data_IF_678881112387
#
_entry.id   IF_678881112387
#
_cell.length_a   1.000
_cell.length_b   1.000
_cell.length_c   1.000
_cell.angle_alpha   90.00
_cell.angle_beta   90.00
_cell.angle_gamma   90.00
#
_symmetry.space_group_name_H-M   'P 1'
#
loop_
_entity.id
_entity.type
_entity.pdbx_description
1 polymer ?
#
# COMPACT_ATOMS: atom_id res chain seq x y z
N UNK A 1 -25.49 2.02 15.13
CA UNK A 1 -24.48 1.83 15.62
C UNK A 1 -24.78 3.97 16.35
N UNK A 2 -25.53 3.48 17.23
CA UNK A 2 -25.97 4.67 18.40
C UNK A 2 -25.29 4.76 19.60
N UNK A 3 -23.48 4.70 19.98
CA UNK A 3 -23.42 4.59 20.89
C UNK A 3 -21.68 4.67 20.72
N UNK A 4 -21.11 4.15 20.17
CA UNK A 4 -19.66 4.60 20.09
C UNK A 4 -19.42 6.22 19.75
N UNK A 5 -18.56 6.43 21.20
CA UNK A 5 -18.43 7.84 21.42
C UNK A 5 -17.17 8.03 19.86
N UNK A 6 -17.21 9.83 19.18
CA UNK A 6 -16.58 9.72 18.20
C UNK A 6 -15.34 9.41 17.77
N UNK A 7 -14.23 8.55 17.55
CA UNK A 7 -12.94 8.29 17.27
C UNK A 7 -11.98 9.38 17.19
N UNK A 8 -12.62 10.85 17.29
CA UNK A 8 -11.83 11.62 16.37
C UNK A 8 -10.40 11.81 16.51
N UNK A 9 -9.83 11.51 18.00
CA UNK A 9 -8.41 11.62 18.00
C UNK A 9 -7.44 10.67 17.61
N UNK A 10 -8.42 9.65 17.28
CA UNK A 10 -7.78 8.25 16.65
C UNK A 10 -7.38 8.90 14.99
N UNK A 11 -9.05 9.27 14.23
CA UNK A 11 -8.89 9.87 12.72
C UNK A 11 -8.29 10.80 12.98
N UNK A 12 -7.71 11.91 13.68
CA UNK A 12 -6.36 12.88 13.47
C UNK A 12 -5.12 12.87 13.50
N UNK A 13 -5.18 11.64 14.10
CA UNK A 13 -3.78 10.95 14.14
C UNK A 13 -3.28 9.94 13.14
N UNK A 14 -4.26 9.34 12.52
CA UNK A 14 -4.10 8.74 11.09
C UNK A 14 -3.70 10.02 10.03
N UNK A 15 -5.06 11.03 9.86
CA UNK A 15 -4.82 11.59 9.11
C UNK A 15 -3.44 12.58 9.38
N UNK A 16 -2.77 12.87 10.24
CA UNK A 16 -1.77 13.66 10.72
C UNK A 16 -0.52 11.99 10.18
N UNK A 17 -0.47 10.99 10.04
CA UNK A 17 0.10 10.28 9.58
C UNK A 17 0.11 10.00 7.67
N UNK A 18 -1.23 10.36 7.42
CA UNK A 18 -1.58 10.67 5.85
C UNK A 18 -1.14 11.64 4.87
N UNK A 19 -0.88 12.84 5.72
CA UNK A 19 -0.49 14.10 5.47
C UNK A 19 1.19 13.91 5.06
N UNK A 20 1.71 13.33 6.22
CA UNK A 20 3.37 13.88 6.55
C UNK A 20 3.83 12.06 5.95
N UNK A 21 3.38 10.99 6.33
CA UNK A 21 3.97 9.73 5.90
C UNK A 21 3.71 9.21 4.74
N UNK A 22 2.06 9.20 4.03
CA UNK A 22 1.87 8.07 3.06
C UNK A 22 1.64 9.02 1.84
N UNK A 23 1.12 10.34 2.23
CA UNK A 23 0.58 11.42 0.67
C UNK A 23 1.76 11.48 0.01
N UNK A 24 2.92 12.35 1.01
CA UNK A 24 4.42 12.39 -0.13
C UNK A 24 4.50 11.30 -1.49
N UNK A 25 4.57 10.32 -0.75
CA UNK A 25 4.79 9.27 -1.52
C UNK A 25 3.43 9.16 -2.77
N UNK A 26 2.17 8.75 -2.23
CA UNK A 26 1.03 9.17 -3.28
C UNK A 26 1.26 10.37 -4.09
N UNK A 27 1.78 11.25 -3.93
CA UNK A 27 2.12 12.62 -5.00
C UNK A 27 2.61 12.15 -5.44
N UNK A 28 3.94 12.21 -5.33
CA UNK A 28 5.09 12.42 -6.21
C UNK A 28 5.19 10.83 -7.05
N UNK A 29 4.46 9.76 -6.71
CA UNK A 29 3.96 8.68 -7.66
C UNK A 29 2.96 8.67 -8.66
N UNK A 30 1.81 9.76 -7.83
CA UNK A 30 0.68 9.91 -8.91
C UNK A 30 1.24 11.07 -9.79
N UNK A 31 2.11 11.55 -9.84
CA UNK A 31 2.71 12.59 -11.35
C UNK A 31 3.91 12.30 -11.27
N UNK A 32 3.48 10.28 -12.17
CA UNK A 32 4.42 9.82 -13.01
C UNK A 32 4.96 10.80 -14.13
N UNK A 33 6.24 11.33 -13.83
CA UNK A 33 6.84 12.15 -14.60
C UNK A 33 6.64 12.10 -16.41
N UNK A 34 6.74 12.96 -17.26
CA UNK A 34 6.12 12.26 -18.71
C UNK A 34 7.28 11.58 -19.17
N UNK A 35 8.23 12.12 -18.59
CA UNK A 35 9.75 11.17 -19.06
C UNK A 35 10.02 9.73 -18.32
N UNK A 36 9.26 9.70 -17.07
CA UNK A 36 9.20 7.66 -16.62
C UNK A 36 8.25 7.32 -17.30
N UNK A 37 6.74 7.98 -17.36
CA UNK A 37 5.95 6.85 -18.91
C UNK A 37 6.74 6.72 -19.77
N UNK A 38 7.39 7.80 -20.59
CA UNK A 38 8.00 7.71 -21.86
C UNK A 38 9.00 6.62 -21.87
N UNK A 39 9.98 6.32 -20.88
CA UNK A 39 11.15 5.55 -20.69
C UNK A 39 9.87 4.01 -20.41
N UNK A 40 8.69 3.56 -19.82
CA UNK A 40 8.19 2.44 -19.36
C UNK A 40 7.72 2.26 -20.33
N UNK A 41 7.04 3.00 -21.23
CA UNK A 41 6.14 2.76 -22.27
C UNK A 41 6.80 3.21 -23.72
N UNK A 42 7.54 3.09 -24.37
CA UNK A 42 8.60 3.92 -25.28
C UNK A 42 8.60 2.51 -26.09
N UNK A 43 9.07 1.20 -25.79
CA UNK A 43 9.52 -0.01 -26.25
C UNK A 43 7.67 -0.73 -26.69
N UNK A 44 6.64 -0.09 -26.04
CA UNK A 44 5.29 -0.96 -26.32
C UNK A 44 4.58 -0.33 -27.43
N UNK A 45 3.52 -0.89 -27.63
CA UNK A 45 2.55 -0.43 -28.83
C UNK A 45 1.57 0.82 -28.38
N UNK A 46 2.03 0.98 -26.89
CA UNK A 46 1.69 2.44 -25.86
C UNK A 46 2.36 3.37 -26.23
N UNK A 47 3.44 3.50 -26.49
CA UNK A 47 4.71 4.48 -26.74
C UNK A 47 3.75 5.93 -27.36
N UNK A 48 3.56 5.91 -27.98
CA UNK A 48 2.76 6.74 -29.00
C UNK A 48 1.33 7.15 -28.51
N UNK A 49 0.80 6.53 -27.59
CA UNK A 49 -0.55 7.35 -26.84
C UNK A 49 0.06 7.97 -25.46
N UNK A 50 1.20 7.36 -25.24
CA UNK A 50 1.76 8.30 -24.00
C UNK A 50 2.44 9.18 -23.98
N UNK A 51 3.01 9.56 -25.67
CA UNK A 51 3.50 10.39 -26.13
C UNK A 51 2.52 11.27 -26.36
N UNK A 52 1.44 11.22 -26.31
CA UNK A 52 0.38 12.04 -26.78
C UNK A 52 -0.60 12.39 -25.97
N UNK A 53 -0.27 11.56 -24.44
CA UNK A 53 -0.88 11.84 -23.24
C UNK A 53 -0.04 13.24 -22.64
N UNK A 54 1.11 12.96 -22.75
CA UNK A 54 2.38 14.15 -22.05
C UNK A 54 1.78 15.45 -23.02
N UNK A 55 1.12 15.59 -24.39
CA UNK A 55 1.15 16.76 -25.22
C UNK A 55 -0.85 17.25 -24.84
N UNK A 56 -1.56 16.35 -24.21
CA UNK A 56 -2.59 16.97 -24.26
C UNK A 56 -3.49 16.60 -22.54
N UNK A 57 -2.62 16.58 -21.54
CA UNK A 57 -3.31 16.33 -19.94
C UNK A 57 -4.39 17.21 -19.63
N UNK A 58 -5.34 17.82 -20.65
CA UNK A 58 -6.34 18.21 -20.12
C UNK A 58 -7.92 17.63 -20.50
N UNK A 59 -7.58 16.11 -20.85
CA UNK A 59 -8.61 15.58 -20.83
C UNK A 59 -8.42 14.06 -20.68
N UNK A 60 -7.58 13.55 -19.97
CA UNK A 60 -7.40 11.54 -19.96
C UNK A 60 -7.40 11.31 -18.52
N UNK A 61 -8.30 9.94 -17.96
CA UNK A 61 -7.91 10.09 -17.16
C UNK A 61 -6.49 9.49 -16.65
N UNK A 62 -6.73 9.23 -15.31
CA UNK A 62 -5.43 9.45 -14.78
C UNK A 62 -4.87 8.26 -14.81
N UNK A 63 -3.43 8.00 -14.93
CA UNK A 63 -2.90 6.39 -14.85
C UNK A 63 -3.08 5.25 -13.55
N UNK A 64 -3.23 6.34 -12.48
CA UNK A 64 -3.68 5.99 -11.10
C UNK A 64 -4.90 6.40 -10.55
N UNK A 65 -5.60 5.33 -9.61
CA UNK A 65 -7.05 5.98 -9.16
C UNK A 65 -6.61 5.33 -7.64
N UNK A 66 -6.81 6.33 -6.75
CA UNK A 66 -6.49 6.19 -5.06
C UNK A 66 -7.88 6.47 -4.76
N UNK A 67 -8.30 4.91 -3.99
CA UNK A 67 -9.51 5.10 -3.27
C UNK A 67 -8.95 5.04 -1.80
N UNK A 68 -9.78 6.01 -1.08
CA UNK A 68 -9.17 6.34 0.62
C UNK A 68 -10.84 5.49 0.60
N UNK A 69 -11.00 4.42 1.34
CA UNK A 69 -11.77 4.05 2.60
C UNK A 69 -11.76 4.57 3.67
N UNK A 70 -12.53 5.45 4.18
CA UNK A 70 -12.98 5.81 5.44
C UNK A 70 -13.96 5.48 6.14
N UNK A 71 -14.41 5.65 7.73
CA UNK A 71 -15.41 4.80 8.37
C UNK A 71 -16.95 5.78 7.89
N UNK A 72 -17.79 5.22 7.02
CA UNK A 72 -18.99 5.99 7.01
C UNK A 72 -19.24 6.96 7.56
N UNK A 73 -19.23 6.49 8.73
CA UNK A 73 -20.29 7.49 10.01
C UNK A 73 -18.67 8.43 10.49
N UNK A 74 -17.59 8.98 9.48
CA UNK A 74 -16.88 9.79 10.03
C UNK A 74 -16.89 10.88 9.92
N UNK A 75 -16.06 11.67 11.33
CA UNK A 75 -16.75 13.36 11.75
C UNK A 75 -16.89 14.41 10.50
N UNK A 76 -17.38 14.91 10.62
CA UNK A 76 -17.72 15.31 8.94
C UNK A 76 -16.28 17.00 9.22
N UNK A 77 -15.77 17.19 10.49
CA UNK A 77 -14.62 18.19 10.83
C UNK A 77 -13.27 17.27 10.22
N UNK A 78 -13.48 15.94 10.62
CA UNK A 78 -12.09 15.43 10.30
C UNK A 78 -12.74 14.77 8.47
N UNK A 79 -13.34 14.56 8.69
CA UNK A 79 -13.66 14.57 6.91
C UNK A 79 -13.24 15.72 5.88
N UNK A 80 -13.48 16.84 6.41
CA UNK A 80 -12.93 18.09 5.97
C UNK A 80 -11.65 18.36 5.64
N UNK A 81 -10.79 18.14 6.84
CA UNK A 81 -9.56 17.96 7.44
C UNK A 81 -8.77 16.97 6.03
N UNK A 82 -9.34 15.74 5.85
CA UNK A 82 -9.10 14.88 5.09
C UNK A 82 -9.06 15.35 3.28
N UNK A 83 -10.26 16.02 3.19
CA UNK A 83 -10.50 16.48 1.91
C UNK A 83 -9.29 17.64 1.81
N UNK A 84 -8.88 18.73 2.42
CA UNK A 84 -7.73 19.79 2.35
C UNK A 84 -6.42 19.25 2.33
N UNK A 85 -5.79 18.10 3.24
CA UNK A 85 -5.02 17.69 2.75
C UNK A 85 -4.76 16.73 1.82
N UNK A 86 -5.66 16.37 0.85
CA UNK A 86 -5.93 14.87 -0.38
C UNK A 86 -5.93 16.52 -1.16
N UNK A 87 -5.99 17.78 -0.95
CA UNK A 87 -6.49 18.84 -2.66
C UNK A 87 -5.03 18.60 -3.22
N UNK A 88 -4.01 18.32 -3.16
CA UNK A 88 -2.45 18.05 -4.36
C UNK A 88 -2.96 17.00 -5.17
N UNK A 89 -4.06 16.06 -4.90
CA UNK A 89 -4.17 15.21 -5.26
C UNK A 89 -5.60 14.58 -5.92
N UNK A 90 -6.26 15.74 -5.94
CA UNK A 90 -7.96 15.63 -5.95
C UNK A 90 -8.07 15.02 -6.98
N UNK A 91 -7.03 15.34 -8.29
CA UNK A 91 -7.78 14.63 -9.71
C UNK A 91 -7.94 13.20 -9.67
N UNK A 92 -7.11 12.69 -8.84
CA UNK A 92 -6.79 10.77 -9.16
C UNK A 92 -7.54 10.01 -7.73
N UNK A 93 -7.96 11.31 -6.82
CA UNK A 93 -8.15 10.41 -5.39
C UNK A 93 -9.81 10.49 -5.58
N UNK A 94 -10.38 9.44 -4.68
CA UNK A 94 -11.52 9.01 -4.11
C UNK A 94 -11.90 8.99 -2.31
N UNK A 95 -12.58 9.56 -2.55
CA UNK A 95 -12.78 9.46 -0.59
C UNK A 95 -14.17 8.53 -0.51
N UNK A 96 -14.08 7.30 0.06
CA UNK A 96 -15.49 6.10 -0.20
C UNK A 96 -15.84 6.07 1.16
N UNK A 97 -16.48 6.19 2.13
CA UNK A 97 -17.10 5.92 3.00
C UNK A 97 -17.67 4.61 2.94
N UNK A 98 -16.94 3.61 3.47
CA UNK A 98 -17.53 2.12 3.42
C UNK A 98 -16.24 1.09 4.23
N UNK A 99 -17.08 0.25 4.83
CA UNK A 99 -16.61 -1.06 5.84
C UNK A 99 -16.08 -1.85 4.99
N UNK A 100 -16.36 -2.37 3.78
CA UNK A 100 -16.00 -2.71 3.01
C UNK A 100 -14.66 -2.50 2.29
N UNK A 101 -13.96 -3.44 2.42
CA UNK A 101 -12.63 -3.79 2.29
C UNK A 101 -12.15 -5.07 1.56
N UNK A 102 -12.35 -4.77 0.16
CA UNK A 102 -11.96 -6.18 -1.48
C UNK A 102 -10.90 -5.65 -0.71
N UNK A 103 -10.05 -7.24 -1.10
CA UNK A 103 -8.31 -7.48 -0.07
C UNK A 103 -7.45 -8.05 -1.32
N UNK A 104 -6.52 -7.75 -1.55
CA UNK A 104 -5.29 -8.87 -1.92
C UNK A 104 -5.08 -9.98 -0.49
N UNK A 105 -6.08 -10.50 -0.77
CA UNK A 105 -5.34 -11.83 0.28
C UNK A 105 -7.22 -12.46 0.20
N UNK A 106 -7.52 -13.19 1.86
CA UNK A 106 -8.94 -14.33 2.45
C UNK A 106 -9.95 -13.64 1.80
N UNK A 107 -10.61 -12.12 1.32
CA UNK A 107 -11.74 -12.13 1.18
C UNK A 107 -11.41 -11.79 -0.45
N UNK A 108 -12.56 -12.63 -1.23
CA UNK A 108 -13.28 -12.64 -2.56
C UNK A 108 -13.75 -10.76 -3.01
N UNK A 109 -13.83 -10.19 -4.01
CA UNK A 109 -13.98 -9.48 -4.55
C UNK A 109 -13.04 -8.57 -4.78
N UNK A 110 -13.00 -7.45 -5.86
CA UNK A 110 -11.68 -6.73 -6.21
C UNK A 110 -12.23 -5.54 -7.30
N UNK A 111 -11.28 -5.13 -8.22
CA UNK A 111 -11.52 -4.37 -9.50
C UNK A 111 -11.46 -5.46 -10.22
N UNK A 112 -10.74 -6.39 -10.62
CA UNK A 112 -11.26 -7.35 -11.58
C UNK A 112 -12.33 -7.79 -11.80
N UNK A 113 -12.73 -9.17 -10.43
CA UNK A 113 -14.27 -8.81 -10.37
C UNK A 113 -15.34 -7.85 -11.03
N UNK A 114 -15.45 -6.73 -10.61
CA UNK A 114 -15.98 -5.90 -10.72
C UNK A 114 -16.86 -5.22 -9.02
N UNK A 115 -16.47 -6.37 -8.41
CA UNK A 115 -17.09 -5.93 -7.03
C UNK A 115 -16.69 -4.66 -6.47
N UNK A 116 -15.66 -4.10 -6.33
CA UNK A 116 -15.02 -3.00 -5.84
C UNK A 116 -15.56 -1.89 -6.97
N UNK A 117 -15.62 -1.91 -8.04
CA UNK A 117 -16.25 -0.83 -9.06
C UNK A 117 -17.49 -0.74 -8.48
N UNK A 118 -18.19 -1.75 -8.78
CA UNK A 118 -20.18 -1.53 -8.25
C UNK A 118 -20.16 -1.34 -7.03
N UNK A 119 -19.41 -1.84 -6.14
CA UNK A 119 -19.72 -0.75 -4.65
C UNK A 119 -19.38 0.66 -4.51
N UNK A 120 -18.43 1.41 -5.25
CA UNK A 120 -17.96 2.36 -4.96
C UNK A 120 -19.42 3.16 -6.04
N UNK A 121 -19.63 2.78 -7.15
CA UNK A 121 -20.97 3.54 -7.90
C UNK A 121 -21.78 3.20 -7.03
N UNK A 122 -22.06 2.21 -6.37
CA UNK A 122 -23.43 2.52 -5.46
C UNK A 122 -23.28 3.48 -3.98
N UNK A 123 -21.69 3.49 -4.09
CA UNK A 123 -21.69 4.61 -2.34
C UNK A 123 -21.70 5.61 -2.70
N UNK A 124 -21.72 5.82 -4.34
CA UNK A 124 -21.96 7.30 -5.05
C UNK A 124 -23.29 7.80 -4.94
N UNK A 125 -23.74 6.61 -5.81
CA UNK A 125 -25.65 7.12 -5.76
C UNK A 125 -26.28 7.48 -3.95
N UNK A 126 -25.76 6.59 -3.07
CA UNK A 126 -25.94 6.78 -1.52
C UNK A 126 -25.06 7.91 -1.24
N UNK A 127 -24.78 9.08 -1.77
CA UNK A 127 -24.17 10.04 -1.09
C UNK A 127 -22.85 10.09 -0.23
N UNK A 128 -22.47 8.20 -0.59
CA UNK A 128 -20.72 8.22 0.46
C UNK A 128 -19.72 8.64 -0.05
N UNK A 129 -19.78 9.06 -1.68
CA UNK A 129 -18.35 9.59 -1.79
C UNK A 129 -17.86 10.34 -1.98
N UNK A 130 -17.07 11.32 -1.64
CA UNK A 130 -16.55 12.85 -1.27
C UNK A 130 -15.42 13.04 -1.77
N UNK A 131 -15.58 13.76 -2.43
CA UNK A 131 -13.98 14.53 -3.81
C UNK A 131 -13.52 15.60 -2.63
N UNK A 132 -12.04 15.46 -2.73
CA UNK A 132 -11.25 16.48 -1.86
C UNK A 132 -11.50 17.55 -2.44
N UNK A 133 -11.95 17.92 -3.53
CA UNK A 133 -12.55 19.44 -4.33
C UNK A 133 -13.89 19.13 -4.60
N UNK A 134 -14.57 20.47 -4.99
CA UNK A 134 -15.77 20.23 -5.60
C UNK A 134 -15.95 20.49 -6.93
N UNK A 135 -15.28 19.49 -7.46
CA UNK A 135 -15.03 18.87 -8.46
C UNK A 135 -16.29 18.40 -9.19
N UNK A 136 -16.66 18.43 -10.15
CA UNK A 136 -17.65 18.44 -11.32
C UNK A 136 -17.89 16.66 -11.04
N UNK A 137 -18.94 16.51 -10.11
CA UNK A 137 -18.97 15.33 -9.54
C UNK A 137 -19.59 14.06 -10.44
N UNK A 138 -20.04 14.84 -11.63
CA UNK A 138 -20.32 13.52 -12.59
C UNK A 138 -19.11 13.45 -13.57
N UNK A 139 -18.37 14.56 -13.78
CA UNK A 139 -16.63 14.06 -14.56
C UNK A 139 -15.74 13.13 -13.50
N UNK A 140 -16.25 13.16 -11.97
CA UNK A 140 -15.32 11.87 -11.36
C UNK A 140 -16.16 10.80 -11.52
N UNK A 141 -17.55 10.37 -11.37
CA UNK A 141 -18.23 9.57 -11.20
C UNK A 141 -17.83 8.88 -13.17
N UNK A 142 -17.97 9.96 -14.06
CA UNK A 142 -17.70 9.16 -15.44
C UNK A 142 -16.12 8.64 -15.71
N UNK A 143 -14.97 9.04 -14.58
CA UNK A 143 -14.09 8.36 -14.56
C UNK A 143 -13.55 6.91 -13.71
N UNK A 144 -14.73 7.22 -12.90
CA UNK A 144 -14.74 5.69 -12.20
C UNK A 144 -15.91 4.60 -13.30
N UNK A 145 -16.47 4.96 -13.88
CA UNK A 145 -17.32 4.39 -14.70
C UNK A 145 -16.32 3.45 -15.75
N UNK A 146 -15.33 4.30 -16.18
CA UNK A 146 -14.55 3.80 -17.47
C UNK A 146 -13.39 3.10 -16.74
N UNK A 147 -12.77 3.36 -15.52
CA UNK A 147 -11.87 2.63 -14.97
C UNK A 147 -12.70 1.20 -14.41
N UNK A 148 -13.68 1.16 -14.36
CA UNK A 148 -14.66 -0.19 -13.86
C UNK A 148 -14.40 -0.68 -15.46
N UNK A 149 -15.16 -0.51 -16.38
CA UNK A 149 -15.50 -0.97 -17.81
C UNK A 149 -14.11 -1.41 -18.26
N UNK A 150 -13.17 -0.42 -18.37
CA UNK A 150 -11.48 -1.26 -18.53
C UNK A 150 -11.32 -2.13 -17.97
N UNK A 151 -11.73 -2.52 -16.41
CA UNK A 151 -11.49 -3.69 -15.92
C UNK A 151 -11.56 -5.23 -16.56
N UNK A 152 -12.24 -5.05 -17.92
CA UNK A 152 -12.73 -6.40 -18.94
C UNK A 152 -11.47 -6.54 -19.90
N UNK A 153 -10.78 -4.97 -20.51
CA UNK A 153 -10.09 -5.19 -21.34
C UNK A 153 -8.32 -4.77 -21.30
N UNK A 154 -8.19 -4.87 -20.18
CA UNK A 154 -6.94 -4.35 -19.56
C UNK A 154 -6.00 -5.00 -18.44
N UNK A 155 -4.68 -4.92 -18.12
CA UNK A 155 -4.16 -5.56 -16.88
C UNK A 155 -5.03 -4.66 -15.58
N UNK A 156 -4.77 -5.46 -14.78
CA UNK A 156 -5.73 -4.33 -13.54
C UNK A 156 -4.27 -5.11 -12.40
N UNK A 157 -3.68 -3.84 -11.70
CA UNK A 157 -2.82 -4.12 -10.98
C UNK A 157 -3.69 -3.27 -9.79
N UNK A 158 -3.69 -4.38 -8.42
CA UNK A 158 -4.46 -3.73 -7.34
C UNK A 158 -3.28 -4.02 -6.05
N UNK A 159 -3.30 -2.54 -5.74
CA UNK A 159 -1.78 -1.93 -4.50
C UNK A 159 -2.50 -2.04 -3.29
N UNK A 160 -2.35 -2.75 -2.01
CA UNK A 160 -2.57 -2.18 -0.76
C UNK A 160 -1.60 -1.41 -0.54
N UNK A 161 -2.18 0.10 0.66
CA UNK A 161 -1.51 0.89 1.03
C UNK A 161 -2.60 0.91 2.52
N UNK A 162 -1.90 1.03 3.98
CA UNK A 162 -2.65 1.71 4.63
C UNK A 162 -2.13 2.67 5.20
N UNK A 163 -2.95 3.47 5.44
CA UNK A 163 -2.89 5.38 5.35
C UNK A 163 -1.90 5.92 6.52
N UNK A 164 -1.19 5.33 6.81
CA UNK A 164 0.19 5.42 8.20
C UNK A 164 1.25 4.45 7.31
N UNK A 165 1.35 4.33 5.96
CA UNK A 165 2.27 3.87 5.24
C UNK A 165 3.02 4.58 3.74
N UNK A 166 4.19 4.20 3.41
CA UNK A 166 4.20 4.77 1.95
C UNK A 166 4.72 3.50 1.32
N UNK A 167 4.89 4.08 0.31
CA UNK A 167 5.95 3.09 -1.26
C UNK A 167 6.58 4.00 -1.83
N UNK A 168 8.23 3.57 -1.94
CA UNK A 168 9.20 3.78 -2.56
C UNK A 168 8.72 4.60 -4.18
N UNK A 169 8.81 5.08 -4.20
CA UNK A 169 8.81 6.47 -5.71
C UNK A 169 9.12 5.67 -6.97
N UNK A 170 10.22 4.72 -6.80
CA UNK A 170 10.54 4.00 -7.83
C UNK A 170 9.55 2.67 -7.80
N UNK A 171 8.94 2.20 -7.38
CA UNK A 171 8.12 0.97 -6.98
C UNK A 171 7.21 0.64 -8.12
N UNK A 172 6.29 1.23 -7.88
CA UNK A 172 5.68 1.05 -9.45
C UNK A 172 5.83 1.39 -10.69
N UNK A 173 6.82 1.87 -10.90
CA UNK A 173 7.46 1.58 -12.41
C UNK A 173 7.92 0.71 -12.32
N UNK A 174 8.72 -0.31 -11.61
CA UNK A 174 9.25 -1.44 -11.15
C UNK A 174 7.91 -2.14 -11.41
N UNK A 175 6.69 -2.31 -11.47
CA UNK A 175 5.45 -2.62 -10.75
C UNK A 175 4.72 -3.14 -12.31
N UNK A 176 5.26 -1.75 -12.92
CA UNK A 176 4.54 -1.64 -14.65
C UNK A 176 5.32 -2.20 -15.50
N UNK A 177 6.49 -1.84 -15.38
CA UNK A 177 7.44 -2.80 -16.26
C UNK A 177 7.09 -4.62 -15.99
N UNK A 178 7.48 -5.21 -14.78
CA UNK A 178 7.33 -6.39 -14.71
C UNK A 178 5.59 -6.94 -15.09
N UNK A 179 5.02 -6.54 -15.00
CA UNK A 179 3.49 -6.47 -15.37
C UNK A 179 3.37 -6.59 -16.96
N UNK A 180 3.47 -5.39 -17.46
CA UNK A 180 4.06 -5.41 -18.93
C UNK A 180 4.44 -6.94 -19.63
N UNK A 181 5.72 -6.94 -18.89
CA UNK A 181 6.72 -8.59 -19.51
C UNK A 181 5.99 -9.60 -18.86
N UNK A 182 5.31 -9.62 -18.15
CA UNK A 182 4.68 -10.94 -17.80
C UNK A 182 3.05 -11.35 -17.95
N UNK A 183 2.18 -10.28 -17.44
CA UNK A 183 0.79 -10.04 -17.79
C UNK A 183 0.10 -10.01 -19.04
N UNK A 184 0.99 -9.18 -20.31
CA UNK A 184 0.68 -9.28 -21.42
C UNK A 184 0.72 -9.85 -22.43
N UNK A 185 0.04 -10.71 -23.35
CA UNK A 185 0.22 -11.65 -24.06
C UNK A 185 0.86 -10.56 -25.21
N UNK A 186 2.45 -11.24 -25.25
CA UNK A 186 3.48 -10.98 -26.01
C UNK A 186 3.02 -10.84 -27.55
N UNK A 187 2.07 -11.53 -27.87
CA UNK A 187 1.74 -11.64 -29.71
C UNK A 187 0.72 -11.04 -29.92
N UNK A 188 0.53 -10.13 -28.59
CA UNK A 188 -0.61 -8.93 -28.94
C UNK A 188 0.21 -7.65 -28.20
N UNK A 189 1.27 -7.97 -28.19
CA UNK A 189 1.91 -6.73 -27.74
C UNK A 189 3.43 -6.82 -28.37
N UNK A 190 3.73 -5.53 -29.20
CA UNK A 190 5.24 -5.59 -29.72
C UNK A 190 6.30 -5.41 -28.10
N UNK A 191 5.92 -5.98 -26.92
CA UNK A 191 6.86 -5.65 -26.81
C UNK A 191 8.20 -5.89 -26.73
N UNK A 192 9.36 -5.75 -27.44
CA UNK A 192 10.57 -6.07 -27.69
C UNK A 192 11.68 -5.60 -26.44
N UNK A 193 11.42 -7.08 -25.26
CA UNK A 193 12.20 -6.81 -24.16
C UNK A 193 13.41 -6.73 -24.82
N UNK A 194 14.23 -5.55 -25.08
CA UNK A 194 15.68 -5.46 -25.10
C UNK A 194 16.58 -5.88 -23.97
N UNK A 195 16.58 -7.42 -24.15
CA UNK A 195 16.97 -8.80 -23.87
C UNK A 195 19.07 -8.33 -23.49
N UNK A 196 19.44 -7.43 -24.28
CA UNK A 196 20.36 -7.74 -25.05
C UNK A 196 21.89 -6.95 -23.22
N UNK A 197 21.02 -6.10 -22.40
CA UNK A 197 21.43 -5.90 -21.37
C UNK A 197 22.18 -7.06 -20.55
N UNK A 198 21.84 -8.42 -20.34
CA UNK A 198 21.46 -9.20 -19.56
C UNK A 198 21.72 -10.67 -19.79
N UNK A 199 21.76 -11.30 -20.85
CA UNK A 199 22.16 -12.46 -21.52
C UNK A 199 23.39 -12.75 -22.95
N UNK A 200 24.07 -11.80 -22.90
CA UNK A 200 25.57 -12.24 -23.93
C UNK A 200 25.67 -13.75 -23.78
N UNK A 201 24.55 -14.34 -24.64
CA UNK A 201 24.89 -16.24 -24.65
C UNK A 201 24.72 -16.19 -25.39
N UNK A 202 25.67 -17.15 -26.71
CA UNK A 202 25.75 -17.15 -28.07
C UNK A 202 24.30 -18.05 -28.50
N UNK A 203 24.40 -17.94 -29.75
CA UNK A 203 23.36 -17.76 -31.19
C UNK A 203 23.34 -19.57 -31.35
N UNK A 204 22.30 -20.34 -30.98
CA UNK A 204 22.23 -21.83 -31.27
C UNK A 204 20.88 -21.84 -31.02
N UNK A 205 20.11 -21.60 -31.77
CA UNK A 205 18.45 -22.62 -32.17
C UNK A 205 17.43 -22.32 -30.79
N UNK A 206 16.85 -20.69 -31.35
CA UNK A 206 15.63 -20.11 -30.52
C UNK A 206 15.06 -21.61 -30.89
N UNK A 207 14.87 -22.28 -30.46
CA UNK A 207 13.44 -23.56 -30.19
C UNK A 207 12.04 -22.40 -29.95
N UNK A 208 10.87 -22.79 -30.60
CA UNK A 208 9.42 -22.27 -30.07
C UNK A 208 9.19 -22.41 -28.68
N UNK A 209 9.91 -22.04 -27.56
CA UNK A 209 10.04 -22.20 -26.52
C UNK A 209 8.19 -21.08 -26.06
N UNK A 210 7.59 -21.96 -26.21
CA UNK A 210 6.09 -21.16 -25.83
C UNK A 210 6.08 -20.21 -24.79
N UNK A 211 6.50 -18.72 -25.08
CA UNK A 211 6.87 -17.57 -24.33
C UNK A 211 5.61 -17.65 -23.33
N UNK A 212 5.74 -18.18 -22.02
CA UNK A 212 4.41 -18.02 -20.95
C UNK A 212 4.45 -16.88 -20.52
N UNK A 213 3.15 -17.06 -20.12
CA UNK A 213 2.19 -15.41 -19.68
C UNK A 213 1.35 -15.40 -18.42
N UNK A 214 1.87 -14.90 -17.51
CA UNK A 214 1.39 -15.09 -16.09
C UNK A 214 -0.11 -14.30 -16.19
N UNK A 215 -1.13 -15.20 -15.65
CA UNK A 215 -2.42 -15.14 -15.76
C UNK A 215 -2.86 -14.37 -14.53
N UNK A 216 -2.20 -14.14 -13.54
CA UNK A 216 -2.11 -13.28 -12.28
C UNK A 216 -0.69 -13.68 -11.58
N UNK A 217 -0.20 -12.59 -10.61
CA UNK A 217 0.97 -11.96 -10.09
C UNK A 217 0.55 -11.32 -9.00
N UNK A 218 1.45 -11.98 -7.66
CA UNK A 218 1.43 -11.30 -6.61
C UNK A 218 2.90 -10.53 -6.95
N UNK A 219 3.47 -8.96 -6.15
CA UNK A 219 4.19 -8.96 -5.65
C UNK A 219 4.25 -8.30 -4.65
N UNK A 220 5.67 -8.56 -3.67
CA UNK A 220 5.93 -8.18 -2.46
C UNK A 220 6.85 -7.34 -2.38
N UNK A 221 7.12 -6.18 -1.37
CA UNK A 221 7.75 -5.28 -1.22
C UNK A 221 9.47 -6.61 -0.28
N UNK A 222 10.94 -6.50 -0.98
CA UNK A 222 11.50 -7.26 -0.14
C UNK A 222 11.92 -6.91 1.26
N UNK A 223 11.93 -5.65 1.29
CA UNK A 223 12.77 -4.77 2.27
C UNK A 223 11.95 -3.47 2.57
N UNK A 224 11.73 -3.18 3.84
CA UNK A 224 10.82 -2.07 4.27
C UNK A 224 11.79 -1.30 6.01
N UNK A 225 11.61 -0.11 5.36
CA UNK A 225 11.94 0.71 6.43
C UNK A 225 10.38 0.76 7.78
N UNK A 226 10.57 0.21 9.00
CA UNK A 226 9.60 0.72 10.12
C UNK A 226 10.31 2.29 10.67
N UNK A 227 9.24 2.84 11.11
CA UNK A 227 9.69 3.65 11.49
C UNK A 227 8.42 3.93 13.27
N UNK A 228 9.45 4.30 14.30
CA UNK A 228 8.70 4.77 15.02
C UNK A 228 8.76 5.81 16.07
N UNK A 229 7.53 6.89 16.09
CA UNK A 229 7.45 8.10 17.04
C UNK A 229 8.46 8.02 17.75
N UNK A 230 9.21 8.63 18.36
CA UNK A 230 10.22 8.59 19.42
C UNK A 230 9.43 9.31 20.33
N UNK A 231 9.46 9.06 21.89
CA UNK A 231 8.68 9.29 22.70
C UNK A 231 9.86 10.44 23.60
N UNK A 232 10.84 10.34 23.20
CA UNK A 232 12.14 10.86 24.48
C UNK A 232 12.05 12.42 24.09
N UNK A 233 10.52 13.08 24.69
CA UNK A 233 10.00 14.26 24.65
C UNK A 233 11.28 15.33 25.06
N UNK A 234 12.19 14.80 25.82
CA UNK A 234 13.16 15.66 26.31
C UNK A 234 14.92 15.23 25.51
N UNK A 235 14.85 14.49 24.17
CA UNK A 235 15.95 14.11 23.39
C UNK A 235 16.61 15.55 22.87
N UNK A 236 17.70 16.50 23.47
CA UNK A 236 18.00 17.32 22.90
C UNK A 236 18.54 17.63 21.09
N UNK A 237 18.10 16.52 20.80
CA UNK A 237 18.45 15.88 19.11
C UNK A 237 17.67 16.62 18.26
N UNK A 238 16.27 16.80 18.60
CA UNK A 238 15.59 17.17 17.41
C UNK A 238 14.99 15.74 17.03
N UNK A 239 15.10 14.37 16.95
CA UNK A 239 14.89 13.30 16.52
C UNK A 239 13.46 12.94 15.94
N UNK A 240 13.53 13.15 14.31
CA UNK A 240 12.15 12.52 13.42
C UNK A 240 11.36 11.53 13.63
N UNK A 241 12.14 10.59 14.74
CA UNK A 241 11.81 9.09 15.62
C UNK A 241 12.63 8.28 14.38
N UNK A 242 12.58 6.73 15.34
CA UNK A 242 13.63 5.73 15.26
C UNK A 242 12.82 4.94 13.75
N UNK A 243 14.46 4.95 12.86
CA UNK A 243 13.91 3.79 11.47
C UNK A 243 14.43 2.59 12.27
N UNK A 244 13.94 2.01 11.43
CA UNK A 244 14.61 -0.25 11.00
C UNK A 244 14.22 -0.55 10.12
N UNK A 245 15.49 -0.75 9.65
CA UNK A 245 14.94 -1.99 8.83
C UNK A 245 14.90 -2.97 8.44
N UNK A 246 13.65 -3.80 7.87
CA UNK A 246 13.26 -5.09 7.83
C UNK A 246 13.97 -6.10 6.65
N UNK A 247 14.19 -7.08 6.52
CA UNK A 247 14.24 -7.93 5.20
C UNK A 247 13.22 -9.36 5.85
N UNK A 248 11.97 -9.43 4.80
CA UNK A 248 11.58 -10.46 5.22
C UNK A 248 11.54 -11.46 4.09
N UNK A 249 12.05 -12.28 4.42
CA UNK A 249 12.63 -13.38 2.52
C UNK A 249 11.13 -14.06 2.19
N UNK A 250 9.76 -14.04 3.70
CA UNK A 250 8.72 -15.43 2.98
C UNK A 250 7.54 -14.49 3.48
N UNK A 251 7.83 -13.34 3.79
CA UNK A 251 6.07 -13.03 4.61
C UNK A 251 5.91 -11.23 3.62
N UNK A 252 5.07 -11.15 3.12
CA UNK A 252 4.77 -10.43 1.79
C UNK A 252 4.34 -8.64 3.22
N UNK A 253 5.14 -7.84 3.14
CA UNK A 253 4.24 -7.18 3.81
C UNK A 253 3.07 -6.09 3.59
N UNK A 254 2.31 -5.50 4.09
CA UNK A 254 0.68 -4.90 3.68
C UNK A 254 1.08 -3.76 2.75
N UNK A 255 1.94 -2.75 2.80
CA UNK A 255 2.17 -1.49 2.22
C UNK A 255 2.72 -2.08 0.95
N UNK A 256 2.57 -1.47 -0.16
CA UNK A 256 2.95 -2.13 -1.67
C UNK A 256 2.89 -3.51 -1.92
N UNK A 257 1.90 -4.42 -1.16
CA UNK A 257 1.36 -5.59 -1.76
C UNK A 257 0.65 -5.70 -3.09
N UNK A 258 1.01 -6.16 -3.71
CA UNK A 258 0.40 -5.79 -5.34
C UNK A 258 -0.45 -7.09 -5.37
N UNK A 259 -1.29 -7.01 -6.51
CA UNK A 259 -1.81 -8.23 -6.86
C UNK A 259 -2.25 -7.76 -8.39
N UNK A 260 -2.12 -8.44 -9.72
CA UNK A 260 -1.84 -8.25 -11.02
C UNK A 260 -2.71 -9.33 -11.55
N UNK A 261 -3.34 -8.81 -12.63
CA UNK A 261 -4.15 -9.85 -13.37
C UNK A 261 -4.00 -9.43 -14.72
N UNK A 262 -3.92 -10.75 -15.57
CA UNK A 262 -3.86 -10.55 -17.04
C UNK A 262 -5.19 -10.40 -17.33
N UNK A 263 -5.56 -9.81 -18.82
CA UNK A 263 -7.00 -10.08 -19.44
C UNK A 263 -7.29 -11.24 -19.17
N UNK A 264 -8.93 -11.26 -19.12
CA UNK A 264 -9.77 -12.93 -18.88
C UNK A 264 -9.48 -13.62 -17.75
N UNK A 265 -8.44 -13.01 -16.92
CA UNK A 265 -8.81 -13.80 -15.50
C UNK A 265 -9.32 -13.27 -15.17
N UNK A 266 -9.91 -14.55 -14.44
CA UNK A 266 -11.48 -14.70 -13.51
C UNK A 266 -10.51 -14.50 -12.04
N UNK A 267 -11.34 -13.57 -10.99
CA UNK A 267 -10.68 -13.65 -9.41
C UNK A 267 -10.49 -14.66 -8.88
N UNK A 268 -11.29 -15.78 -9.06
CA UNK A 268 -11.78 -16.96 -8.50
C UNK A 268 -11.01 -18.07 -8.85
N UNK A 269 -10.12 -17.91 -9.50
CA UNK A 269 -8.53 -18.44 -10.17
C UNK A 269 -7.38 -17.85 -9.27
N UNK A 270 -7.44 -17.27 -8.70
CA UNK A 270 -6.27 -16.38 -7.91
C UNK A 270 -6.37 -17.37 -6.52
N UNK A 271 -5.59 -17.59 -5.98
CA UNK A 271 -5.37 -17.82 -4.53
C UNK A 271 -4.99 -16.93 -3.45
N UNK A 272 -6.29 -17.21 -2.14
CA UNK A 272 -6.29 -16.49 -1.56
C UNK A 272 -5.85 -16.28 -0.39
N UNK A 273 -4.72 -15.81 0.21
CA UNK A 273 -4.09 -16.38 1.09
C UNK A 273 -3.68 -15.16 2.30
N UNK A 274 -3.47 -14.96 3.73
CA UNK A 274 -2.87 -13.88 4.67
C UNK A 274 -1.75 -13.75 4.25
N UNK A 275 -1.62 -12.21 4.17
CA UNK A 275 -0.13 -11.68 3.63
C UNK A 275 0.87 -12.13 3.79
N UNK A 276 1.08 -12.63 5.31
CA UNK A 276 2.14 -13.41 5.93
C UNK A 276 2.77 -14.70 5.38
N UNK A 277 1.14 -15.00 4.42
CA UNK A 277 1.30 -16.85 3.78
C UNK A 277 1.45 -17.02 2.67
N UNK A 278 1.74 -15.50 1.82
CA UNK A 278 0.93 -15.81 0.52
C UNK A 278 2.23 -16.28 -0.82
N UNK A 279 3.43 -15.64 0.13
CA UNK A 279 4.41 -16.09 -0.92
C UNK A 279 5.33 -17.56 -0.25
N UNK A 280 4.60 -17.83 0.71
CA UNK A 280 5.44 -19.43 1.30
C UNK A 280 4.20 -20.54 0.73
N UNK A 281 2.72 -20.13 0.21
CA UNK A 281 2.03 -20.87 0.00
C UNK A 281 2.04 -21.03 -1.33
N UNK A 282 2.22 -20.32 -2.35
CA UNK A 282 2.68 -20.15 -3.50
C UNK A 282 3.82 -20.70 -4.36
N UNK A 283 4.71 -20.46 -3.30
CA UNK A 283 5.94 -20.42 -4.02
C UNK A 283 6.78 -22.11 -3.48
N UNK A 284 5.73 -22.62 -2.60
CA UNK A 284 5.98 -23.99 -1.91
C UNK A 284 5.22 -25.01 -2.36
N UNK A 285 4.05 -24.78 -1.73
CA UNK A 285 2.78 -25.36 -1.57
C UNK A 285 2.00 -25.39 -3.13
N UNK A 286 1.99 -24.52 -4.20
CA UNK A 286 1.22 -24.75 -5.03
C UNK A 286 2.33 -24.58 -6.23
N UNK A 287 3.82 -25.05 -6.35
CA UNK A 287 4.78 -25.19 -6.90
C UNK A 287 5.12 -26.16 -7.97
N UNK A 288 4.63 -26.28 -9.37
CA UNK A 288 4.59 -27.15 -10.23
C UNK A 288 5.79 -27.65 -10.41
N UNK A 289 6.78 -27.72 -9.70
CA UNK A 289 8.61 -28.06 -10.19
C UNK A 289 8.48 -27.51 -11.71
N UNK A 290 7.93 -26.32 -12.52
CA UNK A 290 8.55 -26.45 -13.98
C UNK A 290 7.42 -27.45 -14.97
N UNK A 291 6.92 -28.52 -14.41
CA UNK A 291 6.13 -29.22 -15.26
C UNK A 291 4.74 -28.39 -15.48
N UNK A 292 4.22 -28.29 -16.76
CA UNK A 292 3.39 -27.92 -18.24
C UNK A 292 2.46 -28.99 -17.98
N UNK A 293 0.85 -28.64 -16.73
CA UNK A 293 0.16 -30.17 -16.83
C UNK A 293 -0.39 -29.99 -18.21
N UNK A 294 -0.11 -31.26 -18.51
CA UNK A 294 -0.26 -32.02 -20.48
C UNK A 294 -1.92 -32.11 -20.13
N UNK A 295 -2.80 -32.71 -19.15
CA UNK A 295 -4.28 -32.80 -19.14
C UNK A 295 -4.77 -31.77 -18.63
N UNK A 296 -5.73 -31.18 -19.51
CA UNK A 296 -6.64 -30.11 -19.38
C UNK A 296 -8.28 -30.33 -17.96
N UNK A 297 -8.40 -31.78 -17.36
CA UNK A 297 -8.76 -32.49 -16.46
C UNK A 297 -8.19 -32.09 -15.19
N UNK A 298 -6.70 -31.51 -15.17
CA UNK A 298 -6.29 -31.45 -13.99
C UNK A 298 -5.64 -30.57 -13.67
N UNK A 299 -5.74 -29.26 -14.40
CA UNK A 299 -5.31 -28.25 -14.42
C UNK A 299 -5.70 -27.43 -13.16
N UNK A 300 -4.62 -27.40 -12.33
CA UNK A 300 -5.37 -26.63 -10.90
C UNK A 300 -5.50 -25.23 -11.12
N UNK A 301 -6.80 -24.67 -10.45
CA UNK A 301 -7.76 -23.30 -10.96
C UNK A 301 -6.92 -22.30 -10.61
N UNK A 302 -5.82 -22.60 -9.49
CA UNK A 302 -4.84 -21.26 -9.39
C UNK A 302 -3.53 -21.49 -10.05
N UNK A 303 -3.64 -22.47 -10.88
CA UNK A 303 -2.37 -22.03 -11.74
C UNK A 303 -2.46 -20.26 -12.27
N UNK A 304 -0.95 -20.15 -12.40
CA UNK A 304 -0.80 -18.65 -12.90
C UNK A 304 -0.35 -18.70 -14.18
N UNK A 305 -0.02 -19.91 -14.95
CA UNK A 305 0.36 -20.00 -16.23
C UNK A 305 2.22 -19.21 -16.25
N UNK A 306 2.53 -19.56 -15.35
CA UNK A 306 4.07 -19.55 -15.01
C UNK A 306 4.81 -21.21 -14.76
N UNK A 307 5.79 -21.30 -15.36
CA UNK A 307 6.31 -22.99 -14.97
C UNK A 307 7.85 -22.73 -14.38
N UNK A 308 8.23 -22.47 -13.07
CA UNK A 308 7.60 -22.77 -11.36
C UNK A 308 6.43 -21.87 -11.33
N UNK A 309 5.09 -22.47 -10.59
CA UNK A 309 4.57 -21.37 -10.64
C UNK A 309 5.07 -20.25 -9.03
N UNK A 310 5.98 -20.59 -8.53
CA UNK A 310 6.42 -19.76 -7.44
C UNK A 310 7.24 -18.43 -8.33
N UNK A 311 7.26 -18.61 -9.13
CA UNK A 311 7.63 -17.23 -10.45
C UNK A 311 6.35 -16.22 -10.42
N UNK A 312 5.36 -16.62 -9.45
CA UNK A 312 4.11 -15.66 -9.87
C UNK A 312 3.82 -15.38 -8.15
N UNK A 313 4.78 -14.98 -7.46
CA UNK A 313 4.63 -14.54 -6.06
C UNK A 313 6.65 -14.04 -5.96
N UNK A 314 6.55 -13.10 -6.56
CA UNK A 314 7.97 -12.17 -6.28
C UNK A 314 7.82 -10.86 -5.35
N UNK A 315 9.73 -11.36 -4.94
CA UNK A 315 9.72 -10.16 -3.97
C UNK A 315 10.12 -8.58 -4.97
N UNK A 316 9.79 -8.04 -4.48
CA UNK A 316 10.70 -6.99 -5.46
C UNK A 316 11.76 -6.38 -4.71
N UNK A 317 12.99 -6.53 -5.25
CA UNK A 317 14.06 -6.78 -4.74
C UNK A 317 14.78 -4.84 -5.47
N UNK A 318 14.10 -4.16 -6.56
CA UNK A 318 14.83 -2.78 -6.65
C UNK A 318 13.05 -2.09 -6.67
N UNK A 319 12.96 -1.05 -5.61
CA UNK A 319 14.40 -0.38 -5.08
C UNK A 319 14.37 -1.37 -3.97
N UNK A 320 15.52 -1.08 -3.46
CA UNK A 320 16.12 -1.74 -2.26
C UNK A 320 15.07 -1.36 -0.99
N UNK A 321 14.75 -0.64 -0.97
CA UNK A 321 14.22 -0.57 0.41
C UNK A 321 12.73 -0.33 -0.86
N UNK A 322 11.44 -0.66 -0.41
CA UNK A 322 10.25 -0.86 -1.47
C UNK A 322 9.43 -0.44 -0.03
N UNK A 323 9.44 -0.47 1.10
CA UNK A 323 8.10 0.29 1.39
C UNK A 323 8.85 0.54 2.81
N UNK A 324 8.12 1.86 3.30
CA UNK A 324 7.69 2.21 4.50
C UNK A 324 6.77 1.99 5.46
N UNK A 325 6.68 1.54 6.55
CA UNK A 325 5.82 1.02 7.57
C UNK A 325 5.66 1.72 9.19
N UNK A 326 4.54 2.67 9.20
CA UNK A 326 4.67 3.32 10.53
C UNK A 326 4.41 2.74 11.52
N UNK A 327 5.11 2.42 12.26
CA UNK A 327 4.58 1.66 13.83
C UNK A 327 4.13 3.13 14.90
N UNK A 328 2.73 2.99 14.78
CA UNK A 328 2.18 4.30 16.02
C UNK A 328 1.24 3.31 16.44
N UNK A 329 1.25 3.68 17.72
CA UNK A 329 0.03 3.35 18.35
C UNK A 329 -1.44 3.17 17.48
N UNK A 330 -1.83 3.74 16.42
CA UNK A 330 -2.82 3.98 15.62
C UNK A 330 -2.55 2.56 14.93
N UNK A 331 -1.92 2.05 15.00
CA UNK A 331 -1.99 0.80 14.02
C UNK A 331 -2.37 -0.51 14.78
N UNK A 332 -2.90 -1.67 13.57
CA UNK A 332 -3.48 -2.80 14.40
C UNK A 332 -2.29 -3.74 14.87
N UNK A 333 -1.40 -3.72 13.97
CA UNK A 333 0.29 -4.33 14.59
C UNK A 333 1.14 -3.32 15.76
N UNK A 334 0.64 -3.47 16.77
CA UNK A 334 1.90 -2.75 17.79
C UNK A 334 2.48 -3.65 18.19
N UNK A 335 3.45 -4.37 17.03
CA UNK A 335 4.37 -5.54 17.29
C UNK A 335 5.67 -4.91 17.70
N UNK A 336 6.52 -4.77 18.43
CA UNK A 336 7.82 -3.84 19.34
C UNK A 336 7.21 -2.74 19.56
N UNK A 337 5.92 -1.73 19.81
CA UNK A 337 6.13 -0.95 20.37
C UNK A 337 5.59 -0.96 21.90
N UNK A 338 6.25 -0.92 23.01
CA UNK A 338 6.55 -0.75 24.06
C UNK A 338 5.36 0.70 24.93
N UNK A 339 5.32 0.90 26.26
CA UNK A 339 4.83 2.17 27.15
C UNK A 339 5.18 3.43 26.39
N UNK A 340 4.68 4.52 26.39
CA UNK A 340 4.57 5.53 25.48
C UNK A 340 5.53 5.20 24.09
N UNK A 341 5.42 4.29 23.37
CA UNK A 341 5.62 3.99 21.67
C UNK A 341 6.93 4.13 21.81
N UNK A 342 8.06 3.49 22.68
CA UNK A 342 9.45 3.14 22.75
C UNK A 342 9.41 2.00 22.02
N UNK A 343 10.78 1.44 21.36
CA UNK A 343 10.60 0.06 21.34
C UNK A 343 10.56 -1.01 22.36
N UNK A 344 9.95 -2.13 22.00
CA UNK A 344 10.39 -3.15 22.90
C UNK A 344 12.15 -3.79 22.88
N UNK A 345 12.73 -2.83 22.79
CA UNK A 345 14.36 -3.57 22.94
C UNK A 345 15.01 -2.51 22.75
N UNK A 346 16.31 -2.04 24.01
CA UNK A 346 16.86 -2.02 23.80
C UNK A 346 17.39 -1.49 22.46
N UNK A 347 17.49 -0.52 22.03
CA UNK A 347 18.26 0.02 20.82
C UNK A 347 19.64 0.11 20.82
N UNK A 348 20.52 -0.83 20.41
CA UNK A 348 21.81 -0.74 20.45
C UNK A 348 22.24 0.67 19.54
N UNK A 349 23.64 1.65 20.45
CA UNK A 349 23.79 2.93 20.01
C UNK A 349 23.96 2.82 17.91
N UNK A 350 24.26 1.82 17.29
CA UNK A 350 24.62 1.47 16.17
C UNK A 350 23.26 1.18 14.98
N UNK A 351 21.82 1.31 15.99
CA UNK A 351 21.00 1.59 15.13
C UNK A 351 20.56 2.83 14.99
N UNK A 352 20.68 3.88 16.26
CA UNK A 352 20.78 5.21 16.06
C UNK A 352 21.45 5.78 15.47
N UNK A 353 22.66 5.54 15.09
CA UNK A 353 23.67 5.77 13.80
C UNK A 353 22.92 5.63 12.39
N UNK A 354 22.47 3.84 11.98
CA UNK A 354 21.95 3.88 11.39
C UNK A 354 20.63 4.43 10.92
N UNK A 355 19.69 5.12 12.03
CA UNK A 355 18.48 5.68 11.67
C UNK A 355 18.95 7.51 11.41
N UNK A 356 19.78 7.51 12.25
CA UNK A 356 20.04 9.19 11.64
C UNK A 356 20.58 9.30 9.84
N UNK A 357 21.66 8.38 9.95
CA UNK A 357 21.95 8.00 8.22
C UNK A 357 20.88 7.81 7.10
N UNK A 358 19.30 7.03 7.70
CA UNK A 358 18.79 7.26 6.92
C UNK A 358 17.83 8.35 6.87
N UNK A 359 17.80 9.44 7.71
CA UNK A 359 16.76 10.34 7.67
C UNK A 359 17.73 11.42 6.94
N UNK A 360 18.91 11.35 6.83
CA UNK A 360 19.94 11.90 5.87
C UNK A 360 20.13 11.89 4.81
N UNK A 361 18.45 11.94 4.07
CA UNK A 361 18.83 11.86 2.47
C UNK A 361 17.45 10.47 1.97
N UNK A 362 18.49 9.24 2.62
CA UNK A 362 17.55 7.99 2.21
C UNK A 362 16.02 8.56 2.33
N UNK A 363 14.93 8.85 3.01
CA UNK A 363 13.99 8.76 3.43
C UNK A 363 12.89 9.31 2.58
N UNK A 364 13.82 10.77 2.54
CA UNK A 364 13.26 12.26 1.39
C UNK A 364 13.26 11.55 0.07
N UNK A 365 14.56 10.70 -0.57
CA UNK A 365 14.54 10.69 -2.02
C UNK A 365 13.83 9.43 -2.12
N UNK A 366 13.81 8.74 -1.31
CA UNK A 366 12.93 7.77 -1.52
C UNK A 366 11.65 7.55 -1.65
N UNK A 367 10.76 8.02 -0.27
CA UNK A 367 9.66 8.17 0.21
C UNK A 367 8.92 9.62 -0.46
N UNK A 368 9.61 10.19 -0.31
CA UNK A 368 8.98 12.01 -0.06
C UNK A 368 9.27 12.17 1.40
N UNK A 369 9.13 11.33 2.23
CA UNK A 369 8.90 11.86 3.76
C UNK A 369 9.93 12.75 3.77
N UNK A 370 9.38 14.30 4.32
CA UNK A 370 10.41 14.75 4.77
C UNK A 370 10.64 14.93 6.46
N UNK A 371 12.02 14.94 6.61
CA UNK A 371 12.41 14.50 8.49
C UNK A 371 11.56 15.44 9.89
N UNK A 372 11.45 16.44 9.15
CA UNK A 372 11.59 17.99 10.35
C UNK A 372 9.68 17.62 10.01
N UNK A 373 8.69 16.97 8.97
CA UNK A 373 7.38 16.46 8.96
C UNK A 373 6.64 15.34 9.86
N UNK A 374 8.06 14.92 9.82
CA UNK A 374 7.93 13.57 10.08
C UNK A 374 7.91 13.69 12.03
N UNK A 375 9.21 14.60 12.20
CA UNK A 375 9.43 14.78 13.99
C UNK A 375 7.90 15.66 14.08
N UNK A 376 7.52 17.24 13.21
CA UNK A 376 5.90 17.21 14.06
C UNK A 376 4.97 16.51 14.17
N UNK A 377 4.78 15.08 12.89
CA UNK A 377 3.93 14.24 13.66
C UNK A 377 4.22 13.47 14.68
N UNK A 378 5.67 13.33 14.77
CA UNK A 378 5.78 12.39 16.14
C UNK A 378 5.45 12.89 17.48
N UNK A 379 5.87 14.79 17.03
CA UNK A 379 5.32 15.32 18.22
C UNK A 379 3.79 15.45 18.57
N UNK A 380 3.01 15.80 17.58
CA UNK A 380 1.91 15.46 17.83
C UNK A 380 1.08 14.46 17.74
N UNK A 381 1.33 13.16 17.71
CA UNK A 381 0.79 11.98 18.65
C UNK A 381 1.85 11.69 19.56
N UNK A 382 2.58 12.16 20.29
CA UNK A 382 2.75 12.22 21.51
C UNK A 382 2.04 13.53 22.55
N UNK A 383 1.51 14.36 21.81
CA UNK A 383 0.32 15.82 22.39
C UNK A 383 -0.85 14.43 22.64
N UNK A 384 -1.50 14.03 21.69
CA UNK A 384 -2.66 13.63 22.13
C UNK A 384 -2.67 11.99 22.28
N UNK A 385 -1.67 11.53 22.85
CA UNK A 385 -1.30 9.82 23.27
C UNK A 385 -2.22 9.24 23.45
N UNK A 386 -3.05 9.72 24.79
CA UNK A 386 -3.78 9.44 26.06
C UNK A 386 -5.08 8.82 25.12
N UNK A 387 -5.33 9.91 24.40
CA UNK A 387 -6.65 10.20 24.09
C UNK A 387 -6.97 9.31 22.97
N UNK A 388 -6.09 9.02 21.79
CA UNK A 388 -5.23 8.33 20.77
C UNK A 388 -5.85 6.85 21.25
N UNK A 389 -4.71 6.37 22.37
CA UNK A 389 -5.13 4.93 22.66
C UNK A 389 -6.33 4.70 23.78
N UNK A 390 -7.53 5.56 24.25
CA UNK A 390 -8.88 5.48 24.34
C UNK A 390 -9.44 5.96 23.03
N UNK A 391 -9.21 6.06 22.48
CA UNK A 391 -10.01 6.15 21.00
C UNK A 391 -9.82 4.54 19.92
N UNK A 392 -8.71 4.52 20.17
CA UNK A 392 -8.05 3.20 19.70
C UNK A 392 -9.18 1.55 20.58
N UNK A 393 -8.60 2.01 21.85
CA UNK A 393 -9.34 0.93 22.54
C UNK A 393 -11.28 0.43 22.48
N UNK A 394 -11.59 1.70 22.38
CA UNK A 394 -13.64 1.91 22.05
C UNK A 394 -13.36 1.39 20.72
N UNK A 395 -12.79 1.40 19.58
CA UNK A 395 -12.52 1.35 17.74
C UNK A 395 -12.37 -0.36 17.83
N UNK A 396 -11.41 -0.81 18.82
CA UNK A 396 -11.39 -2.54 18.20
C UNK A 396 -12.19 -3.86 18.75
N UNK A 397 -12.20 -4.14 17.42
CA UNK A 397 -13.28 -5.09 17.74
C UNK A 397 -14.37 -4.54 16.72
N UNK A 398 -14.98 -3.49 16.73
CA UNK A 398 -16.12 -2.87 15.92
C UNK A 398 -16.04 -3.18 14.72
N UNK A 399 -17.00 -2.53 13.87
CA UNK A 399 -17.61 -3.38 12.88
C UNK A 399 -16.60 -2.04 12.10
N UNK A 400 -16.29 -2.69 10.75
CA UNK A 400 -15.16 -1.90 9.99
C UNK A 400 -13.64 -1.75 10.17
N UNK A 401 -13.46 -2.12 12.08
CA UNK A 401 -11.92 -2.12 12.33
C UNK A 401 -11.54 -3.62 12.73
N UNK A 402 -10.20 -3.78 12.71
CA UNK A 402 -9.54 -4.31 13.37
C UNK A 402 -9.87 -5.46 14.27
N UNK A 403 -9.59 -6.80 14.76
CA UNK A 403 -9.81 -7.21 16.01
C UNK A 403 -8.86 -8.07 16.59
N UNK A 404 -7.98 -7.84 17.52
CA UNK A 404 -6.77 -7.98 17.79
C UNK A 404 -6.52 -8.00 19.43
N UNK A 405 -7.10 -9.02 20.16
CA UNK A 405 -7.10 -9.16 21.93
C UNK A 405 -5.51 -8.77 22.41
N UNK A 406 -4.70 -9.10 21.35
CA UNK A 406 -3.12 -8.64 22.35
C UNK A 406 -3.28 -7.08 22.35
N UNK A 407 -3.64 -6.63 20.73
CA UNK A 407 -3.72 -5.37 20.87
C UNK A 407 -4.29 -4.43 22.22
N UNK A 408 -5.81 -4.91 22.21
CA UNK A 408 -6.12 -4.44 22.94
C UNK A 408 -5.95 -4.66 24.81
N UNK A 409 -5.35 -6.11 24.83
CA UNK A 409 -4.97 -5.68 26.45
C UNK A 409 -3.06 -4.76 26.21
N UNK A 410 -2.52 -4.57 25.09
CA UNK A 410 -1.08 -3.67 24.83
C UNK A 410 -1.95 -2.70 25.61
N UNK A 411 -2.96 -2.13 24.54
CA UNK A 411 -3.73 -0.42 25.15
C UNK A 411 -4.14 -0.28 25.90
N UNK A 412 -4.56 -1.55 26.83
CA UNK A 412 -5.37 -1.43 28.35
C UNK A 412 -4.17 -1.27 29.10
N UNK A 413 -3.07 -1.88 29.00
CA UNK A 413 -1.93 -1.51 30.28
C UNK A 413 -1.34 -0.57 30.03
N UNK A 414 -1.24 0.41 28.62
CA UNK A 414 -0.65 1.39 28.48
C UNK A 414 -0.99 2.55 28.94
N UNK A 415 -2.73 2.40 29.00
CA UNK A 415 -3.75 3.52 30.05
C UNK A 415 -3.63 3.54 31.29
N UNK A 416 -3.13 2.37 31.94
CA UNK A 416 -3.16 1.87 33.55
C UNK A 416 -1.77 2.25 34.24
N UNK A 417 -0.46 2.08 33.04
CA UNK A 417 0.53 2.81 33.53
C UNK A 417 0.41 4.05 33.43
N UNK A 418 0.10 5.27 32.48
CA UNK A 418 0.21 6.59 31.98
C UNK A 418 -1.19 7.30 33.65
N UNK A 419 -2.03 6.45 33.56
CA UNK A 419 -3.23 6.94 34.75
C UNK A 419 -2.14 6.56 36.33
N UNK A 420 -1.27 5.61 36.64
CA UNK A 420 -0.37 5.27 37.44
C UNK A 420 0.45 6.36 38.18
N UNK A 421 1.10 6.87 36.57
CA UNK A 421 2.17 7.97 36.45
C UNK A 421 1.72 9.59 37.12
N UNK A 422 0.60 9.57 36.30
CA UNK A 422 -0.36 11.01 37.18
C UNK A 422 -1.11 10.80 37.98
N UNK A 423 -1.25 9.71 38.86
CA UNK A 423 -2.05 9.39 39.75
C UNK A 423 -1.20 9.15 41.14
N UNK A 424 0.22 8.89 40.90
CA UNK A 424 1.53 8.50 41.81
C UNK A 424 1.50 9.67 42.54
N UNK A 425 1.09 9.77 43.64
CA UNK A 425 1.12 10.38 45.18
C UNK A 425 2.57 10.25 45.14
N UNK A 426 3.18 11.80 45.25
CA UNK A 426 4.40 12.24 45.67
C UNK A 426 4.49 11.78 47.33
N UNK A 427 5.21 11.14 47.63
CA UNK A 427 5.49 10.46 48.41
C UNK A 427 7.00 11.48 48.77
N UNK A 428 6.42 12.31 49.54
CA UNK A 428 8.07 13.69 49.75
C UNK A 428 8.44 12.49 50.82
N UNK A 429 9.72 11.91 50.47
CA UNK A 429 10.93 12.11 51.65
C UNK A 429 11.28 12.27 52.37
#
# INVERSE_FOLDING_TARGET
MQGQGTLVNLARSRLKLLEVICLPSIQKQSILNGDTLEMIYNHTKWGEEVGKLNGRMSSVDPNFLWIIKVDPNLDEAVLNELKLILEPVKQFTLVVGSNVNYGIGVKSGGWRDGKEGQEILDSFKDGRVSFPSDNNADAALQMIFRAHEARSDRVVLETRLDADDAINLEYFAVLHYTALKNLVDQRTSHFVANDDEFEQGDDDEVAETSQQTARWMYWCPHRHVQWSPSSDFYDPNDDPGILSIFESPSICVTPGLTLGFAVGTEEANVPRYEHTKIYWEITVNHNNEGQEVADEAEIDRHDCGLYPSSRCAVFVENPKVSAFRSRAMTSAGMHMMEEMGKPSMEIPATYEEMSHKLWNGLIEESFGIEPQKAKEASDFMMEIFVDTVRDNIRGQCTKGHSCKVSSLEKLQRTIDILEEEVGGIEIIR
#
